data_IF_993561226746
#
_entry.id   IF_993561226746
#
_cell.length_a   1.000
_cell.length_b   1.000
_cell.length_c   1.000
_cell.angle_alpha   90.00
_cell.angle_beta   90.00
_cell.angle_gamma   90.00
#
_symmetry.space_group_name_H-M   'P 1'
#
loop_
_entity.id
_entity.type
_entity.pdbx_description
1 polymer ?
#
# COMPACT_ATOMS: atom_id res chain seq x y z
N UNK A 1 -45.11 15.54 30.37
CA UNK A 1 -44.79 15.52 29.85
C UNK A 1 -43.80 15.20 30.11
N UNK A 2 -43.41 15.20 29.55
CA UNK A 2 -42.78 14.07 29.01
C UNK A 2 -41.97 14.46 28.49
N UNK A 3 -41.30 13.93 28.13
CA UNK A 3 -41.25 13.49 28.03
C UNK A 3 -40.01 13.40 27.15
N UNK A 4 -39.81 13.33 26.67
CA UNK A 4 -39.08 12.67 26.47
C UNK A 4 -38.01 12.74 26.24
N UNK A 5 -38.22 12.75 25.66
CA UNK A 5 -37.69 12.72 25.01
C UNK A 5 -36.59 12.08 24.58
N UNK A 6 -36.82 12.25 24.41
CA UNK A 6 -36.11 11.96 23.69
C UNK A 6 -35.26 11.82 23.73
N UNK A 7 -34.82 11.78 23.13
CA UNK A 7 -34.20 11.45 22.69
C UNK A 7 -33.00 11.42 22.09
N UNK A 8 -33.05 10.84 21.87
CA UNK A 8 -32.51 10.70 21.70
C UNK A 8 -31.81 9.88 20.74
N UNK A 9 -31.77 9.88 20.79
CA UNK A 9 -31.26 8.98 19.83
C UNK A 9 -30.49 10.00 19.05
N UNK A 10 -29.95 10.01 18.90
CA UNK A 10 -29.14 10.49 17.82
C UNK A 10 -27.65 9.14 18.07
N UNK A 11 -27.74 8.28 18.77
CA UNK A 11 -26.59 7.91 18.83
C UNK A 11 -26.17 6.99 17.82
N UNK A 12 -26.96 6.28 17.04
CA UNK A 12 -26.61 5.83 15.83
C UNK A 12 -25.66 7.01 14.79
N UNK A 13 -25.69 8.00 14.92
CA UNK A 13 -25.34 9.03 14.76
C UNK A 13 -23.50 8.70 14.74
N UNK A 14 -23.84 8.73 15.94
CA UNK A 14 -21.92 8.24 16.42
C UNK A 14 -21.22 7.40 15.64
N UNK A 15 -22.06 6.32 15.58
CA UNK A 15 -21.48 5.28 14.79
C UNK A 15 -20.97 5.50 13.46
N UNK A 16 -21.83 6.23 12.22
CA UNK A 16 -22.23 6.55 11.18
C UNK A 16 -20.38 7.59 10.97
N UNK A 17 -20.09 8.31 12.06
CA UNK A 17 -19.00 9.06 11.98
C UNK A 17 -17.89 8.88 12.58
N UNK A 18 -17.67 7.29 12.59
CA UNK A 18 -16.55 6.65 13.21
C UNK A 18 -15.69 6.53 11.86
N UNK A 19 -14.26 7.17 12.33
CA UNK A 19 -13.31 7.02 11.21
C UNK A 19 -13.20 5.48 10.74
N UNK A 20 -12.90 5.74 9.20
CA UNK A 20 -12.37 4.92 8.33
C UNK A 20 -11.60 3.86 8.64
N UNK A 21 -10.81 3.08 8.69
CA UNK A 21 -9.53 2.65 8.91
C UNK A 21 -8.81 2.86 8.13
N UNK A 22 -6.87 3.31 8.37
CA UNK A 22 -6.44 3.87 7.21
C UNK A 22 -6.26 2.05 6.53
N UNK A 23 -6.20 2.57 4.98
CA UNK A 23 -6.16 0.83 4.01
C UNK A 23 -4.49 1.24 3.02
N UNK A 24 -4.12 2.23 3.46
CA UNK A 24 -2.53 2.40 2.71
C UNK A 24 -2.18 2.55 3.69
N UNK A 25 -0.77 1.90 3.52
CA UNK A 25 0.81 1.76 4.32
C UNK A 25 1.70 2.31 3.71
N UNK A 26 2.46 3.15 4.13
CA UNK A 26 3.39 3.41 3.41
C UNK A 26 4.95 2.88 4.05
N UNK A 27 5.80 2.81 3.66
CA UNK A 27 7.18 2.39 3.55
C UNK A 27 7.91 3.38 2.80
N UNK A 28 9.76 3.45 3.04
CA UNK A 28 10.47 3.34 2.47
C UNK A 28 11.64 2.88 2.27
N UNK A 29 11.94 2.97 1.56
CA UNK A 29 13.22 1.81 0.82
C UNK A 29 14.48 2.66 0.16
N UNK A 30 15.74 2.49 0.94
CA UNK A 30 16.66 2.46 0.04
C UNK A 30 17.66 1.80 -0.87
N UNK A 31 17.81 2.64 -2.21
CA UNK A 31 17.88 2.12 -3.38
C UNK A 31 19.13 2.21 -4.02
N UNK A 32 20.33 2.38 -3.18
CA UNK A 32 21.68 2.58 -3.30
C UNK A 32 21.62 4.48 -2.82
N UNK A 33 21.93 5.06 -3.60
CA UNK A 33 21.77 6.67 -3.03
C UNK A 33 20.49 6.90 -3.37
N UNK A 34 19.37 6.32 -3.96
CA UNK A 34 17.76 7.03 -3.75
C UNK A 34 17.18 6.26 -2.93
N UNK A 35 15.91 6.86 -2.59
CA UNK A 35 15.27 6.63 -1.95
C UNK A 35 13.79 6.51 -2.30
N UNK A 36 13.17 5.17 -2.28
CA UNK A 36 11.71 4.76 -2.82
C UNK A 36 10.71 4.74 -1.81
N UNK A 37 9.69 5.70 -2.40
CA UNK A 37 8.68 5.48 -1.34
C UNK A 37 7.72 4.66 -1.83
N UNK A 38 7.12 3.75 -1.08
CA UNK A 38 6.21 2.42 -1.65
C UNK A 38 4.77 2.95 -0.56
N UNK A 39 3.72 2.89 -1.38
CA UNK A 39 2.40 3.34 -0.47
C UNK A 39 1.72 1.66 -1.38
N UNK A 40 1.39 1.19 -0.36
CA UNK A 40 0.65 0.16 -0.03
C UNK A 40 -0.91 -0.05 -0.07
N UNK A 41 -1.87 -0.58 -0.63
CA UNK A 41 -2.91 -0.32 -0.79
C UNK A 41 -3.51 -1.72 -0.18
N UNK A 42 -3.94 -1.96 1.13
CA UNK A 42 -4.30 -3.17 1.67
C UNK A 42 -5.76 -3.76 1.09
N UNK A 43 -6.53 -2.99 1.11
CA UNK A 43 -8.02 -3.34 0.07
C UNK A 43 -8.07 -3.43 -1.03
N UNK A 44 -6.99 -3.04 -2.06
CA UNK A 44 -6.77 -3.79 -3.53
C UNK A 44 -5.65 -4.97 -3.30
N UNK A 45 -4.82 -4.72 -2.61
CA UNK A 45 -3.72 -5.87 -2.49
C UNK A 45 -2.58 -5.53 -3.45
N UNK A 46 -2.05 -3.76 -3.21
CA UNK A 46 -1.72 -3.52 -4.29
C UNK A 46 -0.61 -2.59 -4.09
N UNK A 47 0.81 -1.80 -4.95
CA UNK A 47 1.54 -1.31 -4.18
C UNK A 47 1.73 0.05 -5.23
N UNK A 48 2.06 1.37 -4.88
CA UNK A 48 2.23 2.74 -5.60
C UNK A 48 3.37 2.68 -5.69
N UNK A 49 4.08 3.79 -6.48
CA UNK A 49 4.62 4.51 -5.88
C UNK A 49 5.98 5.32 -7.57
N UNK A 50 6.36 6.30 -7.42
CA UNK A 50 6.78 6.80 -8.49
C UNK A 50 8.59 6.66 -8.84
N UNK A 51 8.89 6.35 -9.86
CA UNK A 51 9.85 5.94 -10.05
C UNK A 51 10.34 6.12 -11.75
N UNK A 52 11.30 6.96 -11.85
CA UNK A 52 12.09 7.48 -13.08
C UNK A 52 10.89 8.09 -14.33
N UNK A 53 10.26 9.55 -13.19
CA UNK A 53 9.51 10.49 -13.59
C UNK A 53 8.22 9.39 -14.03
N UNK A 54 7.53 8.47 -13.76
CA UNK A 54 6.21 7.89 -13.42
C UNK A 54 5.46 6.81 -12.80
N UNK A 55 4.28 7.16 -12.45
CA UNK A 55 3.89 6.87 -11.18
C UNK A 55 3.48 5.45 -11.45
N UNK A 56 3.62 4.03 -10.81
CA UNK A 56 3.50 2.58 -11.03
C UNK A 56 2.41 2.23 -10.10
N UNK A 57 1.17 1.94 -10.63
CA UNK A 57 0.52 1.01 -10.04
C UNK A 57 0.44 -0.77 -9.92
N UNK A 58 1.20 -1.58 -9.30
CA UNK A 58 1.58 -2.96 -9.60
C UNK A 58 0.26 -3.69 -8.63
N UNK A 59 -0.43 -4.19 -8.97
CA UNK A 59 -1.34 -5.59 -8.74
C UNK A 59 -0.27 -6.53 -7.96
N UNK A 60 -1.16 -7.53 -6.94
CA UNK A 60 0.16 -8.40 -6.40
C UNK A 60 -0.45 -9.24 -7.52
N UNK A 61 0.62 -10.48 -8.00
CA UNK A 61 0.80 -11.48 -8.62
C UNK A 61 1.15 -12.75 -7.91
N UNK A 62 1.02 -14.12 -8.54
CA UNK A 62 1.64 -15.18 -7.59
C UNK A 62 3.29 -15.20 -7.45
N UNK A 63 3.65 -15.98 -6.31
CA UNK A 63 4.87 -15.75 -5.81
C UNK A 63 4.72 -16.85 -4.91
N UNK A 64 6.32 -17.11 -4.89
CA UNK A 64 6.78 -17.72 -3.80
C UNK A 64 6.26 -17.12 -1.90
N UNK A 65 5.91 -17.99 -0.98
CA UNK A 65 5.38 -17.59 -0.21
C UNK A 65 6.02 -16.68 0.46
N UNK A 66 7.21 -16.39 0.98
CA UNK A 66 8.17 -15.32 1.51
C UNK A 66 8.69 -14.38 0.80
N UNK A 67 8.00 -14.34 -0.44
CA UNK A 67 8.40 -13.31 -1.59
C UNK A 67 6.33 -12.77 -1.86
N UNK A 68 6.32 -11.12 -1.66
CA UNK A 68 5.45 -10.85 -1.70
C UNK A 68 5.65 -9.78 -3.20
N UNK A 69 5.43 -10.16 -4.66
CA UNK A 69 5.62 -9.33 -5.43
C UNK A 69 4.21 -9.10 -6.45
N UNK A 70 4.14 -7.87 -7.19
CA UNK A 70 3.53 -7.11 -7.88
C UNK A 70 3.73 -6.69 -9.01
N UNK A 71 3.42 -6.85 -9.87
CA UNK A 71 3.61 -6.20 -11.49
C UNK A 71 2.30 -5.59 -12.22
N UNK A 72 2.67 -4.84 -13.43
CA UNK A 72 1.63 -4.54 -14.04
C UNK A 72 1.72 -5.27 -15.57
N UNK A 73 2.99 -6.38 -16.09
CA UNK A 73 3.14 -7.00 -16.80
C UNK A 73 4.62 -6.65 -17.37
N UNK A 74 4.86 -5.07 -16.92
CA UNK A 74 5.88 -4.82 -17.72
C UNK A 74 7.19 -4.35 -16.27
N UNK A 75 6.63 -4.01 -15.55
CA UNK A 75 7.19 -3.56 -14.01
C UNK A 75 6.78 -4.49 -13.15
N UNK A 76 8.13 -4.98 -11.95
CA UNK A 76 7.64 -6.08 -10.60
C UNK A 76 7.88 -5.06 -9.76
N UNK A 77 7.60 -5.01 -8.73
CA UNK A 77 7.90 -4.66 -6.84
C UNK A 77 8.10 -5.96 -6.34
N UNK A 78 9.26 -6.85 -6.08
CA UNK A 78 9.66 -8.00 -5.19
C UNK A 78 9.64 -7.39 -3.91
N UNK A 79 9.29 -7.95 -2.71
CA UNK A 79 9.04 -7.83 -0.97
C UNK A 79 9.90 -9.09 -0.66
N UNK A 80 11.03 -9.05 0.32
CA UNK A 80 11.32 -10.48 0.88
C UNK A 80 12.02 -9.93 2.03
N UNK A 81 11.00 -10.24 3.32
CA UNK A 81 11.55 -9.38 4.40
C UNK A 81 11.92 -7.77 4.68
N UNK A 82 12.96 -7.99 4.91
CA UNK A 82 13.42 -6.10 4.50
C UNK A 82 14.03 -5.74 3.48
N UNK A 83 14.05 -6.54 1.75
CA UNK A 83 14.64 -6.11 0.93
C UNK A 83 13.67 -6.36 0.11
N UNK A 84 14.14 -5.31 -1.03
CA UNK A 84 12.78 -5.59 -2.18
C UNK A 84 13.92 -5.09 -4.01
N UNK A 85 13.11 -5.68 -4.63
CA UNK A 85 13.82 -5.35 -5.83
C UNK A 85 12.29 -4.79 -7.19
N UNK A 86 13.61 -4.03 -7.88
CA UNK A 86 12.68 -3.42 -8.73
C UNK A 86 13.11 -3.85 -10.16
N UNK A 87 11.83 -4.45 -11.00
CA UNK A 87 12.35 -5.31 -12.43
C UNK A 87 11.24 -4.78 -13.10
N UNK A 88 12.45 -4.75 -14.42
CA UNK A 88 11.49 -4.17 -15.73
C UNK A 88 12.18 -4.67 -17.05
N UNK A 89 11.31 -5.41 -17.23
CA UNK A 89 10.78 -6.29 -18.71
C UNK A 89 11.96 -6.98 -18.46
N UNK A 90 12.04 -7.51 -17.19
CA UNK A 90 13.40 -8.88 -17.39
C UNK A 90 14.54 -8.51 -16.70
N UNK A 91 14.84 -7.16 -16.32
CA UNK A 91 15.99 -6.29 -15.72
C UNK A 91 15.40 -5.53 -14.79
N UNK A 92 16.69 -6.12 -13.76
CA UNK A 92 16.59 -5.77 -12.30
C UNK A 92 17.39 -3.94 -12.23
N UNK A 93 16.62 -3.01 -12.21
CA UNK A 93 16.56 -1.61 -12.29
C UNK A 93 17.14 -1.16 -10.51
N UNK A 94 16.39 -1.68 -9.54
CA UNK A 94 16.97 -1.61 -8.20
C UNK A 94 16.75 -2.97 -7.41
N UNK A 95 18.15 -2.27 -6.70
CA UNK A 95 17.97 -3.59 -5.60
C UNK A 95 18.17 -2.17 -4.15
N UNK A 96 16.78 -2.87 -3.05
CA UNK A 96 16.51 -1.86 -2.02
C UNK A 96 16.36 -2.60 -0.71
N UNK A 97 16.42 -1.93 0.25
CA UNK A 97 16.22 -2.15 1.92
C UNK A 97 15.79 -1.36 2.57
N UNK A 98 14.98 -1.61 2.75
CA UNK A 98 13.32 -1.05 4.15
C UNK A 98 14.56 -0.12 5.16
N UNK A 99 13.43 0.96 5.69
CA UNK A 99 14.39 1.89 5.89
C UNK A 99 13.63 1.93 7.26
#
# INVERSE_FOLDING_TARGET
MKKMMMLLPLFGLAACSAPQPTQYQYSQYQCGEEMLGITYDAQADMVQFPYAGVYHKLGRIESPKEIASYSDGVTTFSQQDKQATLVKSGVTQLTCELK
#
